data_IF_034012286486
#
_entry.id   IF_034012286486
#
_cell.length_a   1.000
_cell.length_b   1.000
_cell.length_c   1.000
_cell.angle_alpha   90.00
_cell.angle_beta   90.00
_cell.angle_gamma   90.00
#
_symmetry.space_group_name_H-M   'P 1'
#
loop_
_entity.id
_entity.type
_entity.pdbx_description
1 polymer ?
#
# COMPACT_ATOMS: atom_id res chain seq x y z
N UNK A 1 10.78 12.13 7.68
CA UNK A 1 9.42 11.42 7.45
C UNK A 1 8.69 11.72 6.23
N UNK A 2 8.50 10.41 5.48
CA UNK A 2 7.19 11.19 4.18
C UNK A 2 6.14 9.96 4.73
N UNK A 3 5.41 10.75 4.76
CA UNK A 3 3.59 10.08 5.19
C UNK A 3 2.81 10.10 3.67
N UNK A 4 2.33 8.52 3.37
CA UNK A 4 1.23 8.77 2.12
C UNK A 4 0.38 8.52 2.98
N UNK A 5 -1.27 8.30 2.48
CA UNK A 5 -2.47 7.94 2.86
C UNK A 5 -2.43 6.63 1.85
N UNK A 6 -3.12 5.65 2.80
CA UNK A 6 -3.47 4.63 2.00
C UNK A 6 -3.98 4.41 0.89
N UNK A 7 -5.25 5.13 0.79
CA UNK A 7 -5.36 5.27 -0.34
C UNK A 7 -4.64 6.37 -1.75
N UNK A 8 -3.94 6.45 -1.49
CA UNK A 8 -2.97 7.22 -2.31
C UNK A 8 -1.81 6.11 -2.97
N UNK A 9 -1.85 5.38 -2.41
CA UNK A 9 -1.26 4.19 -3.20
C UNK A 9 -1.74 3.55 -4.19
N UNK A 10 -1.15 2.66 -4.69
CA UNK A 10 -1.67 1.47 -5.68
C UNK A 10 -1.12 0.33 -5.98
N UNK A 11 -1.34 -0.53 -5.79
CA UNK A 11 -0.65 -2.08 -6.82
C UNK A 11 0.11 -1.78 -7.94
N UNK A 12 0.98 -1.86 -8.21
CA UNK A 12 1.88 -1.75 -9.88
C UNK A 12 1.98 -3.62 -10.12
N UNK A 13 1.96 -3.75 -11.48
CA UNK A 13 2.00 -4.83 -11.81
C UNK A 13 3.95 -4.72 -12.57
N UNK A 14 4.14 -3.66 -12.69
CA UNK A 14 5.75 -3.24 -13.27
C UNK A 14 6.59 -3.28 -12.52
N UNK A 15 7.74 -2.90 -12.78
CA UNK A 15 9.28 -2.36 -11.76
C UNK A 15 8.97 -1.58 -11.16
N UNK A 16 8.36 -0.26 -11.28
CA UNK A 16 7.78 0.90 -10.67
C UNK A 16 7.55 0.52 -9.33
N UNK A 17 7.47 1.35 -8.42
CA UNK A 17 7.70 2.22 -6.75
C UNK A 17 8.28 0.98 -6.00
N UNK A 18 7.85 0.38 -4.60
CA UNK A 18 8.67 -0.36 -3.44
C UNK A 18 8.35 -1.57 -3.35
N UNK A 19 8.91 -2.39 -2.84
CA UNK A 19 8.63 -3.67 -3.10
C UNK A 19 8.26 -4.25 -1.18
N UNK A 20 6.99 -5.06 -1.32
CA UNK A 20 6.83 -5.75 -0.12
C UNK A 20 5.88 -7.04 -0.01
N UNK A 21 5.31 -7.53 0.79
CA UNK A 21 4.65 -9.17 1.31
C UNK A 21 3.65 -8.80 1.60
N UNK A 22 2.41 -9.04 1.52
CA UNK A 22 0.77 -8.71 1.94
C UNK A 22 0.87 -9.40 3.65
N UNK A 23 1.18 -8.70 4.31
CA UNK A 23 1.10 -9.85 5.75
C UNK A 23 -0.13 -10.08 6.00
N UNK A 24 -1.72 -9.37 5.80
CA UNK A 24 -3.05 -9.43 5.94
C UNK A 24 -3.90 -8.42 5.22
N UNK A 25 -4.71 -9.21 4.46
CA UNK A 25 -6.35 -8.13 4.16
C UNK A 25 -7.39 -8.06 5.10
N UNK A 26 -8.25 -6.80 4.86
CA UNK A 26 -9.35 -6.58 5.91
C UNK A 26 -10.29 -6.12 4.94
N UNK A 27 -11.24 -6.93 5.23
CA UNK A 27 -12.87 -5.73 4.32
C UNK A 27 -13.21 -5.32 5.11
N UNK A 28 -13.13 -4.10 4.40
CA UNK A 28 -13.89 -2.88 5.43
C UNK A 28 -15.26 -2.32 4.50
N UNK A 29 -16.22 -3.03 4.66
CA UNK A 29 -17.64 -2.57 3.53
C UNK A 29 -17.12 -2.44 2.06
N UNK A 30 -16.91 -1.42 1.41
CA UNK A 30 -16.88 -1.08 -0.02
C UNK A 30 -15.16 -1.24 -0.37
N UNK A 31 -14.28 -0.86 0.61
CA UNK A 31 -12.85 -1.02 0.54
C UNK A 31 -12.16 -2.17 1.38
N UNK A 32 -11.16 -2.93 0.57
CA UNK A 32 -10.19 -3.86 0.95
C UNK A 32 -9.18 -2.64 1.78
N UNK A 33 -8.52 -2.82 2.50
CA UNK A 33 -7.13 -2.66 3.32
C UNK A 33 -6.32 -3.72 3.30
N UNK A 34 -4.74 -3.86 2.47
CA UNK A 34 -3.95 -4.39 2.80
C UNK A 34 -3.17 -3.62 3.81
N UNK A 35 -2.05 -4.65 4.49
CA UNK A 35 -0.59 -4.17 5.51
C UNK A 35 0.20 -5.18 4.92
N UNK A 36 0.98 -4.24 3.94
CA UNK A 36 2.54 -4.73 3.68
C UNK A 36 3.45 -4.27 4.30
N UNK A 37 4.41 -5.60 4.54
CA UNK A 37 5.60 -5.26 5.08
C UNK A 37 6.86 -5.08 4.16
N UNK A 38 7.29 -4.02 4.31
CA UNK A 38 8.89 -3.66 3.22
C UNK A 38 10.07 -4.30 3.44
N UNK A 39 10.91 -4.64 2.90
CA UNK A 39 12.04 -5.32 3.36
C UNK A 39 12.64 -4.63 4.39
N UNK A 40 12.31 -3.29 5.02
CA UNK A 40 12.76 -2.37 5.99
C UNK A 40 12.06 -2.82 7.62
N UNK A 41 11.03 -3.77 7.23
CA UNK A 41 10.49 -3.98 7.81
C UNK A 41 9.57 -3.15 8.39
N UNK A 42 9.03 -2.20 7.68
CA UNK A 42 8.30 -1.27 8.10
C UNK A 42 6.55 -1.97 7.23
N UNK A 43 5.16 -1.54 8.44
CA UNK A 43 4.07 -1.87 7.63
C UNK A 43 3.35 -0.51 6.75
N UNK A 44 3.32 -0.62 5.75
CA UNK A 44 2.46 0.01 4.88
C UNK A 44 1.06 -0.51 4.75
N UNK A 45 0.09 0.63 4.59
CA UNK A 45 -1.23 0.39 4.34
C UNK A 45 -1.59 0.79 3.23
N UNK A 46 -2.38 -0.17 2.04
CA UNK A 46 -2.84 0.73 0.81
C UNK A 46 -4.39 -0.13 1.22
N UNK A 47 -5.48 1.53 0.65
CA UNK A 47 -6.67 0.55 0.81
C UNK A 47 -7.16 0.80 -1.01
N UNK A 48 -7.86 -0.28 -1.38
CA UNK A 48 -8.63 -0.76 -2.73
C UNK A 48 -10.17 -0.83 -2.61
N UNK A 49 -10.97 -0.03 -3.54
CA UNK A 49 -12.48 0.07 -3.77
C UNK A 49 -12.67 -1.65 -3.81
N UNK A 50 -13.23 -2.29 -3.28
CA UNK A 50 -13.90 -3.39 -3.52
C UNK A 50 -15.15 -3.72 -4.68
N UNK A 51 -14.53 -3.63 -5.68
CA UNK A 51 -15.44 -3.67 -7.41
C UNK A 51 -15.35 -4.72 -7.92
N UNK A 52 -16.10 -5.45 -8.18
CA UNK A 52 -16.14 -6.41 -9.51
C UNK A 52 -15.28 -7.99 -8.69
N UNK A 53 -14.26 -8.39 -9.01
CA UNK A 53 -13.44 -9.30 -8.66
C UNK A 53 -11.73 -8.63 -7.66
N UNK A 54 -12.21 -7.87 -7.33
CA UNK A 54 -10.92 -7.05 -6.71
C UNK A 54 -11.33 -8.14 -4.92
N UNK A 55 -10.47 -9.49 -5.47
CA UNK A 55 -10.16 -10.11 -4.14
C UNK A 55 -9.11 -9.55 -3.11
N UNK A 56 -9.57 -10.07 -1.81
CA UNK A 56 -8.03 -9.65 -0.96
C UNK A 56 -7.23 -10.63 -0.83
N UNK A 57 -6.06 -10.05 -1.18
CA UNK A 57 -4.63 -10.67 -1.48
C UNK A 57 -4.51 -11.68 -0.69
N UNK A 58 -3.83 -12.69 -0.61
CA UNK A 58 -3.64 -13.59 0.06
C UNK A 58 -2.48 -13.28 0.62
N UNK A 59 -2.20 -13.55 2.78
CA UNK A 59 -0.99 -13.46 3.42
C UNK A 59 0.55 -14.09 2.30
N UNK A 60 1.66 -13.66 2.38
CA UNK A 60 2.76 -14.08 1.79
C UNK A 60 2.93 -13.51 0.44
N UNK A 61 1.49 -13.04 -0.22
CA UNK A 61 1.58 -12.38 -1.57
C UNK A 61 2.56 -10.96 -2.23
N UNK A 62 3.79 -11.56 -2.64
CA UNK A 62 4.86 -10.32 -3.07
C UNK A 62 4.16 -9.16 -3.85
N UNK A 63 4.31 -8.67 -3.63
CA UNK A 63 3.42 -6.87 -4.09
C UNK A 63 4.37 -5.84 -4.48
N UNK A 64 4.29 -4.83 -5.69
CA UNK A 64 4.75 -3.49 -5.23
C UNK A 64 3.61 -2.19 -5.46
N UNK A 65 3.97 -1.61 -4.62
CA UNK A 65 3.32 -0.29 -4.31
C UNK A 65 4.16 1.22 -4.91
N UNK A 66 3.40 2.02 -5.59
CA UNK A 66 3.71 2.63 -5.74
C UNK A 66 2.36 3.87 -5.85
N UNK A 67 2.66 5.46 -6.01
CA UNK A 67 1.93 6.80 -5.57
C UNK A 67 0.92 6.99 -6.42
N UNK A 68 -0.02 6.76 -6.12
CA UNK A 68 -0.84 7.60 -7.31
C UNK A 68 -0.30 8.77 -8.30
N UNK A 69 0.38 9.95 -7.64
CA UNK A 69 0.95 10.73 -8.21
C UNK A 69 1.75 11.34 -6.84
N UNK A 70 2.96 12.02 -7.25
CA UNK A 70 3.91 12.22 -7.05
C UNK A 70 3.98 13.33 -5.74
N UNK A 71 2.37 14.17 -6.15
CA UNK A 71 1.77 15.56 -5.01
C UNK A 71 1.42 14.98 -4.16
N UNK A 72 0.98 13.78 -3.95
CA UNK A 72 -0.01 12.85 -2.66
C UNK A 72 0.99 12.82 -1.71
N UNK A 73 2.27 12.71 -1.83
CA UNK A 73 2.77 12.51 -0.81
C UNK A 73 3.10 13.66 0.33
N UNK A 74 3.30 13.32 1.98
CA UNK A 74 3.34 14.65 2.80
C UNK A 74 4.87 14.32 3.33
N UNK A 75 5.75 15.33 3.01
CA UNK A 75 7.04 15.34 3.74
C UNK A 75 7.06 16.05 5.02
N UNK A 76 7.82 15.91 6.24
CA UNK A 76 8.00 16.01 7.55
C UNK A 76 9.30 16.17 7.88
N UNK A 77 9.97 17.45 8.10
CA UNK A 77 11.49 17.54 8.64
C UNK A 77 12.22 15.69 9.29
N UNK A 78 12.91 15.32 9.57
CA UNK A 78 13.50 14.17 10.25
C UNK A 78 13.90 14.52 11.82
N UNK A 79 13.90 15.57 12.01
CA UNK A 79 14.11 16.41 13.33
C UNK A 79 13.47 17.80 13.61
N UNK A 80 12.96 18.28 14.50
CA UNK A 80 12.34 19.60 14.60
C UNK A 80 13.91 20.41 15.04
#
# INVERSE_FOLDING_TARGET
TVCIRPEHLQFVGDETGFAGVVGMSLPLGATVVHEVTTADGSGVKVSQARIGETRALESGAAVRLAPLAPSLANAFPATL
#
